data_IF_677365040058
#
_entry.id   IF_677365040058
#
_cell.length_a   1.000
_cell.length_b   1.000
_cell.length_c   1.000
_cell.angle_alpha   90.00
_cell.angle_beta   90.00
_cell.angle_gamma   90.00
#
_symmetry.space_group_name_H-M   'P 1'
#
loop_
_entity.id
_entity.type
_entity.pdbx_description
1 polymer ?
#
# COMPACT_ATOMS: atom_id res chain seq x y z
N UNK A 1 -22.30 9.07 -1.94
CA UNK A 1 -22.28 9.19 -3.75
C UNK A 1 -21.37 7.60 -4.22
N UNK A 2 -21.70 7.63 -5.19
CA UNK A 2 -21.03 6.97 -6.01
C UNK A 2 -19.85 6.26 -6.37
N UNK A 3 -18.82 5.63 -6.58
CA UNK A 3 -17.65 5.65 -6.97
C UNK A 3 -17.51 4.98 -8.36
N UNK A 4 -17.32 5.23 -9.94
CA UNK A 4 -17.42 4.88 -10.52
C UNK A 4 -16.09 3.76 -10.92
N UNK A 5 -15.84 2.38 -11.16
CA UNK A 5 -14.75 2.10 -11.79
C UNK A 5 -14.73 1.34 -13.04
N UNK A 6 -14.16 1.74 -13.44
CA UNK A 6 -14.20 0.98 -14.95
C UNK A 6 -13.07 -0.09 -15.15
N UNK A 7 -12.76 -1.64 -15.08
CA UNK A 7 -12.02 -2.40 -15.55
C UNK A 7 -11.67 -2.87 -16.40
N UNK A 8 -10.22 -3.12 -16.28
CA UNK A 8 -9.87 -3.86 -17.54
C UNK A 8 -10.14 -5.40 -17.34
N UNK A 9 -10.40 -5.98 -18.93
CA UNK A 9 -10.17 -7.72 -18.59
C UNK A 9 -9.38 -8.12 -17.83
N UNK A 10 -9.19 -8.80 -16.55
CA UNK A 10 -8.64 -9.65 -15.75
C UNK A 10 -7.65 -8.79 -14.79
N UNK A 11 -8.28 -7.46 -14.76
CA UNK A 11 -7.94 -6.29 -13.30
C UNK A 11 -8.69 -7.01 -12.01
N UNK A 12 -7.50 -6.64 -10.95
CA UNK A 12 -7.96 -7.13 -10.14
C UNK A 12 -8.04 -5.21 -8.81
N UNK A 13 -8.93 -5.22 -8.18
CA UNK A 13 -9.64 -4.26 -7.25
C UNK A 13 -9.63 -5.00 -6.56
N UNK A 14 -9.31 -4.40 -5.04
CA UNK A 14 -9.71 -4.66 -3.91
C UNK A 14 -11.02 -3.33 -2.94
N UNK A 15 -12.61 -3.90 -2.99
CA UNK A 15 -12.92 -3.32 -2.18
C UNK A 15 -13.65 -3.57 -1.11
N UNK A 16 -13.07 -2.65 0.11
CA UNK A 16 -13.51 -3.03 1.50
C UNK A 16 -12.79 -3.90 2.01
N UNK A 17 -11.69 -5.00 1.78
CA UNK A 17 -11.20 -5.79 1.94
C UNK A 17 -11.48 -7.13 0.87
N UNK A 18 -12.42 -7.26 0.51
CA UNK A 18 -12.26 -8.17 -1.04
C UNK A 18 -11.38 -7.40 -2.06
N UNK A 19 -10.67 -9.25 -2.11
CA UNK A 19 -10.18 -8.83 -3.64
C UNK A 19 -11.41 -9.53 -4.59
N UNK A 20 -11.46 -8.41 -5.78
CA UNK A 20 -12.23 -8.83 -6.70
C UNK A 20 -11.35 -8.70 -8.29
N UNK A 21 -11.31 -10.13 -8.86
CA UNK A 21 -10.88 -10.04 -10.29
C UNK A 21 -12.16 -10.05 -11.24
N UNK A 22 -11.86 -8.85 -12.19
CA UNK A 22 -12.91 -8.80 -13.67
C UNK A 22 -12.56 -10.42 -14.66
N UNK A 23 -13.58 -10.27 -15.04
CA UNK A 23 -13.68 -11.54 -16.06
C UNK A 23 -12.93 -11.16 -17.15
N UNK A 24 -13.18 -11.98 -18.37
CA UNK A 24 -12.34 -11.61 -19.98
C UNK A 24 -13.21 -10.44 -20.39
N UNK A 25 -13.63 -9.98 -19.88
CA UNK A 25 -14.26 -8.37 -20.97
C UNK A 25 -14.52 -7.13 -19.99
N UNK A 26 -14.20 -5.89 -20.48
CA UNK A 26 -13.54 -4.76 -19.58
C UNK A 26 -15.74 -4.71 -18.92
N UNK A 27 -15.39 -4.19 -17.62
CA UNK A 27 -16.68 -3.94 -16.66
C UNK A 27 -16.54 -2.71 -16.29
N UNK A 28 -17.56 -2.17 -15.98
CA UNK A 28 -17.80 -1.02 -15.00
C UNK A 28 -18.66 -1.33 -13.72
N UNK A 29 -17.88 -0.94 -12.35
CA UNK A 29 -18.41 -1.52 -11.35
C UNK A 29 -18.69 -0.20 -10.77
N UNK A 30 -19.96 0.30 -9.76
CA UNK A 30 -20.54 1.55 -9.02
C UNK A 30 -20.50 0.63 -7.82
N UNK A 31 -19.77 1.64 -7.27
CA UNK A 31 -19.59 1.60 -5.72
C UNK A 31 -20.32 2.73 -4.71
N UNK A 32 -21.42 2.10 -3.96
CA UNK A 32 -22.80 3.11 -3.83
C UNK A 32 -22.16 3.32 -2.49
N UNK A 33 -21.21 3.16 -1.47
CA UNK A 33 -21.06 3.42 0.18
C UNK A 33 -19.30 3.30 -0.10
N UNK A 34 -19.14 4.45 0.96
CA UNK A 34 -17.97 4.46 1.14
C UNK A 34 -17.19 3.54 1.61
N UNK A 35 -15.73 3.08 1.29
CA UNK A 35 -15.26 1.70 1.58
C UNK A 35 -13.92 2.06 1.01
N UNK A 36 -12.76 1.68 1.43
CA UNK A 36 -11.85 1.61 1.02
C UNK A 36 -11.26 0.79 -0.37
N UNK A 37 -10.95 1.65 -1.38
CA UNK A 37 -10.93 0.99 -2.52
C UNK A 37 -9.38 1.11 -3.02
N UNK A 38 -8.77 0.20 -3.56
CA UNK A 38 -7.21 -0.26 -3.63
C UNK A 38 -7.02 -0.57 -5.77
N UNK A 39 -6.72 -0.08 -6.35
CA UNK A 39 -6.64 -0.38 -7.65
C UNK A 39 -5.33 -1.24 -8.34
N UNK A 40 -5.45 -1.88 -8.95
CA UNK A 40 -4.17 -3.19 -9.17
C UNK A 40 -2.68 -2.57 -9.18
N UNK A 41 -2.82 -1.18 -10.00
CA UNK A 41 -1.10 -0.74 -9.86
C UNK A 41 -0.34 -0.65 -8.49
N UNK A 42 -2.19 0.05 -7.56
CA UNK A 42 -1.20 0.13 -6.01
C UNK A 42 -1.37 -1.14 -5.08
N UNK A 43 -1.66 -2.11 -5.75
CA UNK A 43 -1.49 -3.33 -4.96
C UNK A 43 -0.21 -4.24 -5.16
N UNK A 44 0.25 -4.36 -4.02
CA UNK A 44 1.31 -5.74 -3.71
C UNK A 44 0.75 -6.63 -3.64
N UNK A 45 1.28 -7.80 -3.70
CA UNK A 45 0.84 -9.25 -3.86
C UNK A 45 2.10 -9.57 -2.10
N UNK A 46 1.65 -10.33 -1.30
CA UNK A 46 1.91 -10.46 0.04
C UNK A 46 3.42 -11.16 -0.57
N UNK A 47 3.29 -12.08 -1.66
CA UNK A 47 4.17 -13.67 -1.96
C UNK A 47 5.36 -12.46 -3.06
N UNK A 48 5.07 -11.08 -3.61
CA UNK A 48 5.95 -10.36 -4.26
C UNK A 48 6.45 -9.45 -3.40
N UNK A 49 6.21 -9.50 -2.27
CA UNK A 49 7.92 -8.82 -1.17
C UNK A 49 8.49 -9.64 -1.07
N UNK A 50 9.88 -8.77 -1.61
CA UNK A 50 11.03 -9.05 -1.10
C UNK A 50 11.94 -7.91 -0.32
N UNK A 51 11.96 -6.85 -0.10
CA UNK A 51 12.46 -5.93 0.46
C UNK A 51 11.72 -5.15 1.44
N UNK A 52 12.95 -4.93 2.91
CA UNK A 52 12.15 -4.06 3.74
C UNK A 52 10.79 -3.08 3.69
N UNK A 53 11.37 -1.95 2.85
CA UNK A 53 10.96 -1.46 2.35
C UNK A 53 9.50 -1.65 1.44
N UNK A 54 9.26 -2.51 0.70
CA UNK A 54 8.06 -3.36 0.27
C UNK A 54 7.14 -4.13 1.67
N UNK A 55 8.19 -4.62 2.58
CA UNK A 55 6.69 -4.65 3.66
C UNK A 55 6.32 -3.95 4.52
N UNK A 56 7.15 -2.55 4.21
CA UNK A 56 6.69 -1.42 4.60
C UNK A 56 5.25 -1.08 3.91
N UNK A 57 5.43 -0.90 3.08
CA UNK A 57 4.10 -0.74 1.73
C UNK A 57 3.11 -1.94 2.15
N UNK A 58 3.36 -2.85 2.49
CA UNK A 58 2.29 -4.53 2.62
C UNK A 58 1.69 -3.61 3.96
N UNK A 59 2.07 -3.38 4.85
CA UNK A 59 1.44 -3.37 6.04
C UNK A 59 0.65 -2.31 6.07
N UNK A 60 0.96 -0.73 5.39
CA UNK A 60 0.23 0.27 4.85
C UNK A 60 -0.88 -0.01 4.02
N UNK A 61 -1.00 -1.09 3.32
CA UNK A 61 -1.82 -1.59 2.36
C UNK A 61 -2.46 -2.21 3.17
N UNK A 62 -2.19 -2.98 4.14
CA UNK A 62 -3.10 -3.99 5.26
C UNK A 62 -4.07 -3.76 6.46
N UNK A 63 -3.06 -2.08 6.18
CA UNK A 63 -3.85 -1.08 7.23
C UNK A 63 -5.08 -0.34 6.06
N UNK A 64 -4.95 -0.18 4.96
CA UNK A 64 -5.47 0.42 4.53
C UNK A 64 -7.30 -0.02 4.19
N UNK A 65 -6.80 -1.56 3.83
CA UNK A 65 -7.67 -2.88 3.23
C UNK A 65 -8.31 -3.77 4.23
N UNK A 66 -7.90 -3.48 5.60
CA UNK A 66 -8.15 -4.91 6.51
C UNK A 66 -8.31 -3.97 7.66
N UNK A 67 -9.51 -3.16 8.04
CA UNK A 67 -9.55 -2.65 9.17
C UNK A 67 -9.97 -2.90 10.21
N UNK A 68 -10.55 -4.59 9.68
CA UNK A 68 -10.80 -5.24 11.05
C UNK A 68 -8.91 -5.63 11.95
N UNK A 69 -8.24 -6.35 11.45
CA UNK A 69 -6.81 -5.50 11.67
C UNK A 69 -6.00 -4.76 11.95
N UNK A 70 -6.59 -3.56 11.87
CA UNK A 70 -5.57 -2.42 12.13
C UNK A 70 -4.67 -1.95 12.73
N UNK A 71 -4.97 -2.24 13.86
CA UNK A 71 -4.14 -2.19 14.87
C UNK A 71 -2.94 -3.25 15.08
N UNK A 72 -3.09 -4.67 14.85
CA UNK A 72 -2.01 -5.36 14.45
C UNK A 72 -1.13 -5.01 13.16
N UNK A 73 -1.92 -4.23 12.14
CA UNK A 73 -0.76 -3.59 10.84
C UNK A 73 0.11 -2.78 11.38
N UNK A 74 -0.60 -1.80 12.22
CA UNK A 74 0.26 -1.41 12.63
C UNK A 74 1.27 -1.10 13.76
N UNK A 75 1.06 -1.92 14.13
CA UNK A 75 2.51 -2.24 15.31
C UNK A 75 3.37 -3.07 14.26
N UNK A 76 3.19 -3.77 12.96
CA UNK A 76 4.22 -4.55 12.23
C UNK A 76 4.81 -3.23 11.52
N UNK A 77 3.96 -2.33 10.98
CA UNK A 77 4.12 -1.12 10.12
C UNK A 77 5.52 -0.52 11.10
N UNK A 78 4.95 -0.39 12.45
CA UNK A 78 6.35 0.71 13.66
C UNK A 78 7.42 -0.16 13.40
N UNK A 79 7.50 -1.64 13.38
CA UNK A 79 8.56 -2.34 13.86
C UNK A 79 9.50 -2.30 12.54
N UNK A 80 8.33 -2.48 11.31
CA UNK A 80 9.22 -2.23 10.31
C UNK A 80 9.80 -0.81 9.64
N UNK A 81 9.32 -0.01 10.53
CA UNK A 81 9.79 1.51 10.19
C UNK A 81 11.21 1.86 11.06
N UNK A 82 11.08 1.60 11.96
CA UNK A 82 12.40 1.18 12.82
C UNK A 82 13.32 0.49 12.70
N UNK A 83 13.10 -1.14 12.29
CA UNK A 83 14.20 -0.94 11.33
C UNK A 83 15.01 -0.50 10.28
N UNK A 84 14.02 -0.11 9.38
CA UNK A 84 14.89 0.50 8.47
C UNK A 84 15.29 1.50 8.71
N UNK A 85 15.05 2.95 9.71
CA UNK A 85 15.44 3.82 10.24
C UNK A 85 16.58 3.71 10.69
N UNK A 86 17.09 2.24 11.46
CA UNK A 86 18.52 2.21 11.88
C UNK A 86 19.43 1.37 10.79
N UNK A 87 19.05 0.69 9.56
CA UNK A 87 19.41 0.39 8.39
C UNK A 87 19.71 1.24 7.56
N UNK A 88 19.51 2.53 7.20
CA UNK A 88 19.22 3.31 5.99
C UNK A 88 18.70 4.51 6.52
N UNK A 89 19.64 5.27 7.47
CA UNK A 89 19.54 6.08 7.81
C UNK A 89 18.95 7.48 6.74
N UNK A 90 19.33 7.43 5.90
CA UNK A 90 18.94 8.53 4.58
C UNK A 90 17.64 8.36 3.71
N UNK A 91 16.67 7.10 4.49
CA UNK A 91 15.47 7.03 4.51
C UNK A 91 14.59 7.55 5.60
N UNK A 92 14.78 8.23 6.53
CA UNK A 92 14.28 8.67 7.37
C UNK A 92 13.79 9.90 6.84
N UNK A 93 14.02 10.85 6.46
CA UNK A 93 12.71 11.58 5.97
C UNK A 93 11.85 11.67 5.20
N UNK A 94 12.14 10.26 3.97
CA UNK A 94 11.32 9.95 3.33
C UNK A 94 10.08 9.24 4.09
N UNK A 95 10.52 8.55 5.65
CA UNK A 95 10.00 7.74 6.15
C UNK A 95 8.57 8.67 7.29
N UNK A 96 9.84 9.99 7.71
CA UNK A 96 8.86 10.88 8.64
C UNK A 96 7.84 11.39 8.11
N UNK A 97 7.65 11.55 6.70
CA UNK A 97 6.88 12.28 5.34
C UNK A 97 5.24 11.43 5.37
N UNK A 98 5.84 9.99 5.55
CA UNK A 98 4.97 8.50 5.29
C UNK A 98 4.13 8.88 7.03
N UNK A 99 5.51 9.01 7.83
CA UNK A 99 4.20 8.53 9.04
C UNK A 99 3.56 9.89 9.61
N UNK A 100 4.08 11.24 8.98
CA UNK A 100 2.89 12.27 9.13
C UNK A 100 1.17 11.86 8.52
N UNK A 101 1.81 10.81 7.29
CA UNK A 101 -0.11 11.23 7.03
C UNK A 101 -0.12 9.80 7.72
N UNK A 102 0.21 8.77 8.10
CA UNK A 102 -0.58 7.75 9.15
C UNK A 102 -0.89 8.62 10.64
N UNK A 103 0.17 9.29 10.95
CA UNK A 103 -0.81 9.86 12.48
C UNK A 103 -1.83 10.93 11.95
N UNK A 104 -2.11 11.35 10.85
CA UNK A 104 -3.25 11.95 10.32
C UNK A 104 -4.38 11.25 10.10
N UNK A 105 -4.40 9.95 9.94
CA UNK A 105 -5.53 9.18 9.19
C UNK A 105 -5.25 9.36 8.27
N UNK A 106 -4.22 9.71 7.26
CA UNK A 106 -4.21 9.26 5.85
C UNK A 106 -3.53 8.63 5.15
N UNK A 107 -4.22 7.58 5.59
CA UNK A 107 -3.45 5.97 5.37
C UNK A 107 -3.25 6.14 3.70
N UNK A 108 -4.30 5.72 2.74
CA UNK A 108 -4.08 6.35 1.25
C UNK A 108 -2.91 7.26 1.14
N UNK A 109 -3.01 7.96 1.60
CA UNK A 109 -1.50 8.70 0.90
C UNK A 109 -0.34 8.71 1.35
N UNK A 110 -0.56 8.18 2.82
CA UNK A 110 0.51 7.30 2.96
C UNK A 110 1.19 5.91 2.23
N UNK A 111 0.20 5.61 1.73
CA UNK A 111 0.52 4.40 0.86
C UNK A 111 0.97 5.05 -0.57
N UNK A 112 0.27 6.04 -0.88
CA UNK A 112 1.05 7.07 -2.41
C UNK A 112 2.34 6.99 -2.01
N UNK A 113 2.76 7.79 -0.72
CA UNK A 113 4.09 8.51 -0.47
C UNK A 113 5.04 6.88 -0.43
N UNK A 114 5.11 6.24 -0.20
CA UNK A 114 5.66 4.83 -0.16
C UNK A 114 6.06 4.55 -0.88
N UNK A 115 5.25 4.23 -2.09
CA UNK A 115 5.85 4.21 -3.56
C UNK A 115 7.08 4.91 -4.35
N UNK A 116 7.29 6.13 -3.21
CA UNK A 116 8.49 7.18 -3.75
C UNK A 116 9.86 6.56 -2.66
N UNK A 117 9.18 5.91 -1.66
CA UNK A 117 10.00 5.22 -0.31
C UNK A 117 10.91 3.55 -1.26
N UNK A 118 10.08 2.88 -1.83
CA UNK A 118 9.99 1.56 -2.87
C UNK A 118 11.21 2.25 -3.64
N UNK A 119 11.22 3.25 -4.69
CA UNK A 119 12.13 3.55 -5.76
C UNK A 119 13.74 4.05 -4.81
N UNK A 120 13.48 5.19 -3.54
CA UNK A 120 14.51 5.32 -3.17
C UNK A 120 15.57 4.12 -2.39
N UNK A 121 14.70 3.12 -2.09
CA UNK A 121 15.31 1.76 -1.55
C UNK A 121 16.10 1.52 -2.95
N UNK A 122 15.46 1.24 -4.20
CA UNK A 122 16.21 1.06 -5.40
C UNK A 122 17.39 1.21 -5.98
N UNK A 123 17.25 2.57 -5.31
CA UNK A 123 18.55 3.21 -5.79
C UNK A 123 19.91 3.09 -4.70
N UNK A 124 19.53 3.11 -3.27
CA UNK A 124 20.43 2.57 -2.90
C UNK A 124 20.75 0.95 -2.74
N UNK A 125 20.37 0.28 -3.63
CA UNK A 125 20.99 -1.10 -3.98
C UNK A 125 21.09 -1.47 -5.09
N UNK A 126 21.77 -0.30 -6.14
CA UNK A 126 21.81 -0.51 -7.05
C UNK A 126 22.96 -1.77 -8.01
N UNK A 127 23.89 -2.36 -7.02
CA UNK A 127 24.58 -3.10 -7.08
C UNK A 127 24.15 -4.93 -6.87
N UNK A 128 22.73 -4.82 -6.64
CA UNK A 128 22.09 -6.12 -6.33
C UNK A 128 21.04 -6.66 -7.30
N UNK A 129 20.91 -6.02 -8.31
CA UNK A 129 20.29 -6.55 -9.63
C UNK A 129 20.46 -8.08 -9.88
#
# INVERSE_FOLDING_TARGET
MALRLTLRPHERVIVGGAVIRNGDSRSELLIENEVPVLREPDILSPNAVRTPCERIYLALQLMYVDHERFAEHVLSYEELVSDVQRAAPSLIPALQAIEEQVGAGRIYQALKGARGLLDRERELVPGVQ
#
